data_IF_469040864887
#
_entry.id   IF_469040864887
#
_cell.length_a   1.000
_cell.length_b   1.000
_cell.length_c   1.000
_cell.angle_alpha   90.00
_cell.angle_beta   90.00
_cell.angle_gamma   90.00
#
_symmetry.space_group_name_H-M   'P 1'
#
loop_
_entity.id
_entity.type
_entity.pdbx_description
1 polymer ?
#
# COMPACT_ATOMS: atom_id res chain seq x y z
N UNK A 1 21.47 -14.96 76.79
CA UNK A 1 22.28 -14.81 75.52
C UNK A 1 21.12 -15.63 74.37
N UNK A 2 21.19 -14.42 73.82
CA UNK A 2 20.17 -15.01 72.61
C UNK A 2 21.14 -14.21 71.21
N UNK A 3 21.53 -15.40 70.83
CA UNK A 3 22.14 -15.58 69.10
C UNK A 3 21.55 -14.91 67.95
N UNK A 4 21.66 -14.05 67.48
CA UNK A 4 20.86 -13.56 65.36
C UNK A 4 20.76 -14.56 65.08
N UNK A 5 19.88 -14.40 63.72
CA UNK A 5 19.87 -14.65 62.79
C UNK A 5 18.93 -14.43 61.57
N UNK A 6 18.89 -13.21 61.03
CA UNK A 6 19.02 -13.09 59.54
C UNK A 6 17.45 -12.84 58.57
N UNK A 7 17.06 -11.88 57.95
CA UNK A 7 16.50 -11.23 57.04
C UNK A 7 17.92 -12.59 55.60
N UNK A 8 16.04 -12.75 54.73
CA UNK A 8 16.52 -11.98 53.75
C UNK A 8 14.98 -12.10 52.68
N UNK A 9 14.70 -10.40 52.15
CA UNK A 9 13.97 -10.49 51.36
C UNK A 9 13.77 -11.25 50.32
N UNK A 10 12.69 -12.20 49.64
CA UNK A 10 12.54 -13.19 48.72
C UNK A 10 11.33 -11.84 47.57
N UNK A 11 12.33 -11.47 46.94
CA UNK A 11 12.25 -10.25 45.11
C UNK A 11 11.52 -11.74 44.81
N UNK A 12 10.31 -11.74 44.49
CA UNK A 12 9.70 -12.40 43.40
C UNK A 12 9.57 -11.91 42.16
N UNK A 13 10.97 -11.62 41.63
CA UNK A 13 10.69 -10.75 39.59
C UNK A 13 10.28 -11.27 39.04
N UNK A 14 8.93 -10.90 38.93
CA UNK A 14 8.10 -11.36 37.59
C UNK A 14 8.59 -11.63 36.07
N UNK A 15 8.31 -13.06 35.74
CA UNK A 15 8.55 -13.32 34.82
C UNK A 15 8.20 -12.61 33.69
N UNK A 16 9.38 -11.83 32.40
CA UNK A 16 8.63 -11.00 31.47
C UNK A 16 8.84 -12.30 30.92
N UNK A 17 8.14 -12.65 30.37
CA UNK A 17 7.88 -13.93 29.24
C UNK A 17 7.82 -13.04 28.10
N UNK A 18 9.01 -12.75 27.51
CA UNK A 18 9.42 -11.92 26.23
C UNK A 18 8.96 -12.70 25.14
N UNK A 19 7.75 -11.91 24.81
CA UNK A 19 6.68 -12.28 23.49
C UNK A 19 7.85 -11.49 22.58
N UNK A 20 8.49 -12.57 21.44
CA UNK A 20 9.66 -11.93 20.49
C UNK A 20 8.48 -11.90 19.16
N UNK A 21 8.32 -10.52 19.33
CA UNK A 21 7.95 -9.86 18.00
C UNK A 21 8.27 -10.22 16.67
N UNK A 22 8.13 -11.49 16.23
CA UNK A 22 8.61 -12.29 14.79
C UNK A 22 8.30 -10.86 13.64
N UNK A 23 8.74 -10.25 13.97
CA UNK A 23 8.76 -8.37 12.40
C UNK A 23 8.24 -9.43 11.10
N UNK A 24 7.08 -9.17 11.08
CA UNK A 24 6.54 -9.73 9.55
C UNK A 24 7.30 -8.85 8.85
N UNK A 25 8.18 -9.79 7.88
CA UNK A 25 9.08 -9.25 6.57
C UNK A 25 7.61 -8.64 5.79
N UNK A 26 8.04 -7.42 5.37
CA UNK A 26 6.94 -6.44 4.62
C UNK A 26 7.29 -6.94 3.45
N UNK A 27 7.00 -7.85 2.65
CA UNK A 27 6.84 -7.84 1.13
C UNK A 27 7.03 -6.41 0.96
N UNK A 28 8.38 -6.19 -0.27
CA UNK A 28 8.25 -5.09 -1.20
C UNK A 28 7.25 -4.96 -1.94
N UNK A 29 6.43 -5.85 -2.48
CA UNK A 29 5.62 -5.49 -3.82
C UNK A 29 4.28 -5.82 -2.82
N UNK A 30 3.56 -4.99 -3.63
CA UNK A 30 2.22 -4.62 -3.12
C UNK A 30 1.75 -5.76 -3.55
N UNK A 31 0.30 -6.28 -2.87
CA UNK A 31 -0.81 -6.81 -3.15
C UNK A 31 -2.28 -6.19 -3.46
N UNK A 32 -2.58 -7.21 -4.60
CA UNK A 32 -3.81 -6.50 -5.22
C UNK A 32 -4.74 -5.24 -4.79
N UNK A 33 -4.52 -5.71 -3.25
CA UNK A 33 -6.23 -4.93 -2.64
C UNK A 33 -5.20 -3.85 -2.18
N UNK A 34 -3.89 -3.48 -1.58
CA UNK A 34 -3.31 -2.11 -1.64
C UNK A 34 -3.10 -1.44 -2.58
N UNK A 35 -3.07 -1.97 -3.82
CA UNK A 35 -2.94 -1.23 -5.47
C UNK A 35 -4.47 -0.42 -5.78
N UNK A 36 -5.23 -1.58 -5.28
CA UNK A 36 -6.86 -1.41 -5.39
C UNK A 36 -7.56 -0.19 -4.86
N UNK A 37 -7.04 -0.17 -3.27
CA UNK A 37 -7.23 0.53 -1.99
C UNK A 37 -6.51 2.00 -2.90
N UNK A 38 -5.61 2.13 -2.72
CA UNK A 38 -4.74 3.36 -3.32
C UNK A 38 -5.04 4.29 -4.56
N UNK A 39 -5.24 3.22 -5.69
CA UNK A 39 -5.90 3.85 -6.61
C UNK A 39 -7.38 4.45 -6.66
N UNK A 40 -7.91 3.70 -5.69
CA UNK A 40 -9.38 4.28 -5.42
C UNK A 40 -9.66 5.75 -4.52
N UNK A 41 -8.67 5.43 -3.69
CA UNK A 41 -8.30 6.37 -2.61
C UNK A 41 -7.86 8.10 -3.35
N UNK A 42 -7.12 7.47 -4.80
CA UNK A 42 -6.47 8.73 -5.37
C UNK A 42 -6.94 8.83 -6.68
N UNK A 43 -8.36 8.70 -6.74
CA UNK A 43 -8.78 8.56 -8.30
C UNK A 43 -8.14 9.70 -8.83
N UNK A 44 -8.34 10.92 -8.38
CA UNK A 44 -8.10 12.44 -8.85
C UNK A 44 -6.69 12.64 -9.74
N UNK A 45 -5.97 11.75 -9.53
CA UNK A 45 -4.55 11.60 -9.41
C UNK A 45 -4.90 10.93 -11.22
N UNK A 46 -5.17 9.83 -11.30
CA UNK A 46 -5.63 8.78 -12.59
C UNK A 46 -6.67 9.14 -13.26
N UNK A 47 -7.88 10.07 -12.90
CA UNK A 47 -8.57 10.15 -13.76
C UNK A 47 -8.74 11.28 -15.41
N UNK A 48 -7.10 12.22 -14.68
CA UNK A 48 -7.04 12.54 -15.72
C UNK A 48 -6.38 12.07 -17.50
N UNK A 49 -5.69 10.40 -16.30
CA UNK A 49 -4.71 10.07 -17.66
C UNK A 49 -5.81 8.94 -17.77
N UNK A 50 -6.77 8.34 -17.12
CA UNK A 50 -7.99 7.46 -17.88
C UNK A 50 -8.73 7.88 -18.98
N UNK A 51 -9.16 9.31 -18.38
CA UNK A 51 -9.51 10.08 -19.42
C UNK A 51 -9.18 10.18 -21.51
N UNK A 52 -7.43 10.53 -20.80
CA UNK A 52 -6.75 10.45 -21.72
C UNK A 52 -7.05 9.31 -22.78
N UNK A 53 -6.07 7.83 -22.04
CA UNK A 53 -6.05 6.99 -22.68
C UNK A 53 -8.06 6.25 -23.43
N UNK A 54 -8.96 6.74 -22.68
CA UNK A 54 -10.06 6.90 -23.25
C UNK A 54 -10.53 7.45 -24.42
N UNK A 55 -9.40 8.07 -24.96
CA UNK A 55 -9.97 9.45 -26.19
C UNK A 55 -11.03 10.43 -26.01
N UNK A 56 -11.38 10.67 -24.44
CA UNK A 56 -12.13 11.33 -23.58
C UNK A 56 -11.53 13.01 -23.06
N UNK A 57 -10.52 13.37 -23.52
CA UNK A 57 -9.76 14.38 -22.73
C UNK A 57 -10.52 15.33 -22.08
N UNK A 58 -10.51 15.81 -20.74
CA UNK A 58 -11.06 17.09 -20.76
C UNK A 58 -12.85 16.64 -20.16
N UNK A 59 -12.84 15.34 -19.76
CA UNK A 59 -13.96 14.54 -19.33
C UNK A 59 -13.40 13.86 -17.92
N UNK A 60 -14.39 14.21 -16.89
CA UNK A 60 -13.83 13.36 -15.83
C UNK A 60 -14.76 12.19 -15.89
N UNK A 61 -14.22 11.11 -15.00
CA UNK A 61 -14.82 9.67 -15.00
C UNK A 61 -15.08 9.44 -13.64
N UNK A 62 -15.99 8.61 -13.24
CA UNK A 62 -15.85 8.19 -11.75
C UNK A 62 -15.11 6.57 -11.87
N UNK A 63 -14.69 6.46 -10.76
CA UNK A 63 -13.67 4.49 -10.72
C UNK A 63 -14.78 3.66 -10.59
N UNK A 64 -15.32 3.06 -11.10
CA UNK A 64 -16.35 1.51 -10.99
C UNK A 64 -15.68 0.90 -10.52
N UNK A 65 -14.29 0.17 -11.06
CA UNK A 65 -13.72 -0.86 -10.47
C UNK A 65 -12.29 -0.67 -10.70
N UNK A 66 -10.93 -1.28 -10.22
CA UNK A 66 -10.22 -1.62 -10.34
C UNK A 66 -9.90 -3.14 -10.58
N UNK A 67 -9.18 -3.98 -11.18
CA UNK A 67 -9.43 -5.33 -11.42
C UNK A 67 -7.76 -5.73 -12.16
N UNK A 68 -7.57 -7.17 -12.34
CA UNK A 68 -6.42 -7.54 -13.04
C UNK A 68 -5.01 -6.83 -12.46
N UNK A 69 -5.03 -6.57 -11.54
CA UNK A 69 -3.75 -6.02 -10.84
C UNK A 69 -2.45 -7.63 -10.86
N UNK A 70 -1.43 -7.10 -11.58
CA UNK A 70 -0.27 -7.39 -11.55
C UNK A 70 0.94 -6.95 -11.26
N UNK A 71 1.77 -7.17 -10.06
CA UNK A 71 2.94 -6.72 -9.73
C UNK A 71 4.52 -7.42 -9.75
N UNK A 72 5.29 -6.74 -9.99
CA UNK A 72 6.64 -7.06 -10.69
C UNK A 72 7.73 -5.78 -9.98
N UNK A 73 8.82 -7.05 -9.23
CA UNK A 73 9.72 -5.96 -8.28
C UNK A 73 10.49 -5.28 -9.53
N UNK A 74 11.04 -3.99 -9.46
CA UNK A 74 11.88 -3.03 -10.12
C UNK A 74 12.59 -2.85 -9.57
N UNK A 75 14.01 -3.13 -9.17
CA UNK A 75 15.20 -1.81 -8.94
C UNK A 75 14.61 -1.35 -7.23
N UNK A 76 14.35 -2.32 -6.19
CA UNK A 76 13.75 -1.73 -5.76
C UNK A 76 11.96 -1.27 -5.00
N UNK A 77 11.57 -0.80 -6.27
CA UNK A 77 10.16 -0.60 -5.95
C UNK A 77 9.37 -1.76 -7.14
N UNK A 78 7.72 -1.60 -7.16
CA UNK A 78 7.15 -2.47 -7.77
C UNK A 78 6.60 -2.17 -8.75
N UNK A 79 6.36 -2.50 -9.89
CA UNK A 79 5.86 -1.98 -11.40
C UNK A 79 4.60 -2.80 -10.88
N UNK A 80 3.08 -1.71 -10.97
CA UNK A 80 2.11 -2.83 -11.04
C UNK A 80 1.41 -2.27 -12.42
N UNK A 81 0.56 -3.31 -13.13
CA UNK A 81 -0.30 -2.98 -14.12
C UNK A 81 -1.16 -3.73 -13.78
N UNK A 82 -2.40 -2.65 -13.60
CA UNK A 82 -4.32 -3.07 -13.56
C UNK A 82 -4.95 -2.67 -14.57
N UNK A 83 -6.38 -3.18 -14.42
CA UNK A 83 -7.37 -2.54 -15.64
C UNK A 83 -8.21 -1.45 -14.74
N UNK A 84 -8.29 -0.32 -14.90
CA UNK A 84 -9.29 0.85 -14.73
C UNK A 84 -10.71 0.23 -15.13
N UNK A 85 -11.78 0.31 -14.56
CA UNK A 85 -13.26 0.48 -15.24
C UNK A 85 -13.66 1.95 -15.02
N UNK A 86 -13.91 2.70 -15.80
CA UNK A 86 -14.74 3.68 -15.42
C UNK A 86 -16.06 4.80 -16.35
N UNK A 87 -16.56 5.47 -15.52
CA UNK A 87 -17.94 5.86 -16.27
C UNK A 87 -17.54 7.54 -16.00
N UNK A 88 -17.95 7.74 -17.41
CA UNK A 88 -18.37 9.28 -17.65
C UNK A 88 -19.52 9.69 -17.39
N UNK A 89 -19.64 11.03 -17.26
CA UNK A 89 -21.17 11.39 -17.03
C UNK A 89 -21.94 11.37 -18.14
N UNK A 90 -21.85 10.76 -19.41
CA UNK A 90 -22.95 10.10 -20.24
C UNK A 90 -23.29 9.40 -20.03
N UNK A 91 -22.96 8.29 -19.18
CA UNK A 91 -23.14 7.14 -18.45
C UNK A 91 -22.17 5.73 -19.43
N UNK A 92 -21.62 6.24 -20.52
CA UNK A 92 -20.27 5.31 -21.25
C UNK A 92 -19.58 4.79 -20.23
N UNK A 93 -19.34 3.58 -20.30
CA UNK A 93 -18.16 2.64 -18.93
C UNK A 93 -17.07 2.30 -19.96
N UNK A 94 -15.90 2.74 -20.15
CA UNK A 94 -14.69 2.13 -20.58
C UNK A 94 -13.81 1.37 -19.92
N UNK A 95 -13.01 0.48 -20.30
CA UNK A 95 -11.83 -0.35 -19.49
C UNK A 95 -10.98 -0.08 -20.03
N UNK A 96 -9.67 0.35 -19.01
CA UNK A 96 -8.35 0.88 -19.54
C UNK A 96 -7.29 0.53 -18.65
N UNK A 97 -6.39 -0.34 -19.56
CA UNK A 97 -5.07 -0.66 -18.76
C UNK A 97 -4.14 0.00 -18.41
N UNK A 98 -3.88 0.50 -16.98
CA UNK A 98 -2.82 1.84 -16.34
C UNK A 98 -1.76 0.94 -15.69
N UNK A 99 -0.63 1.42 -15.50
CA UNK A 99 0.44 0.79 -15.11
C UNK A 99 1.25 2.17 -14.11
N UNK A 100 1.95 2.04 -13.13
CA UNK A 100 1.95 3.30 -11.57
C UNK A 100 3.53 1.91 -10.77
N UNK A 101 4.20 3.11 -10.50
CA UNK A 101 5.57 2.08 -9.78
C UNK A 101 5.34 2.86 -8.42
N UNK A 102 4.80 1.75 -7.41
CA UNK A 102 4.64 1.75 -6.02
C UNK A 102 6.34 1.73 -5.49
N UNK A 103 6.51 2.73 -4.30
CA UNK A 103 7.20 1.89 -3.36
C UNK A 103 6.50 1.96 -1.79
N UNK A 104 7.10 1.11 -0.82
CA UNK A 104 6.65 0.88 -0.15
C UNK A 104 7.51 1.76 1.35
N UNK A 105 6.68 2.35 1.77
CA UNK A 105 7.19 3.07 2.98
C UNK A 105 7.13 2.27 4.41
N UNK A 106 8.22 3.16 5.23
CA UNK A 106 8.56 2.49 6.33
C UNK A 106 7.57 2.13 7.35
N UNK A 107 6.24 3.04 7.27
CA UNK A 107 5.01 2.45 8.49
C UNK A 107 4.31 1.22 7.16
N UNK A 108 4.92 0.73 5.87
CA UNK A 108 4.34 -0.61 5.38
C UNK A 108 3.15 0.40 4.58
N UNK A 109 3.09 1.31 4.52
CA UNK A 109 2.14 1.79 2.96
C UNK A 109 2.78 1.70 2.22
N UNK A 110 1.85 1.89 0.82
CA UNK A 110 2.66 1.74 -0.55
C UNK A 110 2.02 3.70 -1.19
N UNK A 111 3.29 3.92 -1.60
CA UNK A 111 2.97 5.27 -1.63
C UNK A 111 3.68 4.92 -3.68
N UNK A 112 2.54 5.98 -4.26
CA UNK A 112 2.89 6.11 -6.32
C UNK A 112 4.33 7.04 -6.31
N UNK A 113 5.10 6.23 -7.22
CA UNK A 113 6.23 6.65 -7.72
C UNK A 113 6.09 7.74 -8.84
N UNK A 114 5.99 9.13 -8.76
CA UNK A 114 5.87 9.50 -10.21
C UNK A 114 6.92 10.00 -10.46
N UNK A 115 7.15 9.26 -11.83
CA UNK A 115 8.14 9.74 -13.44
C UNK A 115 8.52 10.54 -13.38
N UNK A 116 9.40 11.37 -12.28
CA UNK A 116 9.93 12.70 -12.73
C UNK A 116 10.63 12.59 -14.09
N UNK A 117 10.08 13.59 -15.26
CA UNK A 117 10.76 13.70 -16.72
C UNK A 117 12.01 14.44 -16.07
N UNK A 118 13.29 14.40 -16.83
CA UNK A 118 14.52 14.84 -16.47
C UNK A 118 14.22 16.11 -17.84
N UNK A 119 13.53 17.31 -16.91
CA UNK A 119 13.88 18.78 -17.50
C UNK A 119 14.52 18.77 -19.18
#
# INVERSE_FOLDING_TARGET
MTLYRLFPAALFVLALAGCSTTSAVVSPIPSDREVVAYVTSNWSDYDAQFAFLSQRQGQTAAIVSVTDVECVADDGDARCTFIVQGRFEDGVVLRQPMESYFQRQGDGSIEELIPVLPA
#
